data_IF_772354490055
#
_entry.id   IF_772354490055
#
_cell.length_a   1.000
_cell.length_b   1.000
_cell.length_c   1.000
_cell.angle_alpha   90.00
_cell.angle_beta   90.00
_cell.angle_gamma   90.00
#
_symmetry.space_group_name_H-M   'P 1'
#
loop_
_entity.id
_entity.type
_entity.pdbx_description
1 polymer ?
#
# COMPACT_ATOMS: atom_id res chain seq x y z
N UNK A 1 14.93 6.04 -35.41
CA UNK A 1 15.01 5.64 -34.21
C UNK A 1 13.58 4.86 -33.56
N UNK A 2 13.33 3.47 -34.13
CA UNK A 2 12.45 2.78 -34.09
C UNK A 2 12.51 1.87 -32.40
N UNK A 3 11.69 2.82 -31.52
CA UNK A 3 11.33 1.81 -30.29
C UNK A 3 10.82 0.64 -30.59
N UNK A 4 11.30 -0.74 -31.20
CA UNK A 4 10.91 -1.53 -30.81
C UNK A 4 10.24 -2.35 -29.20
N UNK A 5 9.30 -2.26 -29.33
CA UNK A 5 8.41 -2.52 -28.07
C UNK A 5 8.52 -3.91 -27.90
N UNK A 6 9.57 -4.78 -26.99
CA UNK A 6 9.86 -5.83 -26.72
C UNK A 6 8.40 -6.53 -25.93
N UNK A 7 7.52 -6.97 -26.88
CA UNK A 7 6.47 -7.66 -26.14
C UNK A 7 6.71 -8.89 -24.95
N UNK A 8 7.12 -8.92 -23.99
CA UNK A 8 7.13 -9.49 -22.99
C UNK A 8 6.27 -10.56 -22.78
N UNK A 9 6.33 -11.84 -23.49
CA UNK A 9 4.92 -13.26 -23.47
C UNK A 9 5.74 -13.45 -22.46
N UNK A 10 4.82 -13.59 -20.72
CA UNK A 10 4.64 -14.34 -19.60
C UNK A 10 3.19 -15.13 -20.03
N UNK A 11 3.81 -16.14 -20.07
CA UNK A 11 3.48 -17.62 -20.33
C UNK A 11 2.29 -17.84 -18.53
N UNK A 12 1.54 -17.92 -18.72
CA UNK A 12 0.50 -18.08 -17.17
C UNK A 12 0.05 -19.69 -17.51
N UNK A 13 0.55 -19.98 -16.59
CA UNK A 13 0.69 -21.98 -16.44
C UNK A 13 -0.66 -22.54 -16.53
N UNK A 14 -1.96 -21.48 -16.73
CA UNK A 14 -3.07 -21.90 -16.58
C UNK A 14 -4.19 -21.22 -17.27
N UNK A 15 -4.03 -20.64 -18.32
CA UNK A 15 -4.89 -20.22 -18.97
C UNK A 15 -3.92 -20.18 -20.83
N UNK A 16 -5.06 -20.71 -21.59
CA UNK A 16 -4.51 -21.00 -23.28
C UNK A 16 -4.86 -19.86 -24.11
N UNK A 17 -5.34 -18.92 -23.62
CA UNK A 17 -5.93 -17.50 -24.35
C UNK A 17 -4.96 -16.60 -23.75
N UNK A 18 -4.16 -16.16 -25.06
CA UNK A 18 -2.79 -14.83 -24.87
C UNK A 18 -3.52 -13.59 -25.10
N UNK A 19 -4.04 -13.05 -23.40
CA UNK A 19 -4.00 -11.52 -23.55
C UNK A 19 -3.08 -10.59 -23.66
N UNK A 20 -3.21 -9.95 -24.17
CA UNK A 20 -2.18 -8.73 -24.48
C UNK A 20 -2.48 -7.72 -23.33
N UNK A 21 -1.69 -8.09 -22.46
CA UNK A 21 -1.44 -7.23 -21.37
C UNK A 21 -0.68 -6.22 -21.41
N UNK A 22 -1.19 -4.78 -21.29
CA UNK A 22 -0.84 -3.97 -21.43
C UNK A 22 0.20 -3.13 -20.07
N UNK A 23 1.58 -3.00 -19.77
CA UNK A 23 2.18 -2.85 -18.79
C UNK A 23 1.47 -2.06 -18.07
N UNK A 24 0.93 -2.23 -17.51
CA UNK A 24 -0.14 -1.91 -15.93
C UNK A 24 0.89 -1.22 -14.77
N UNK A 25 0.78 -0.10 -14.26
CA UNK A 25 1.65 -0.19 -12.91
C UNK A 25 0.73 -1.19 -12.26
N UNK A 26 1.03 -2.14 -10.88
CA UNK A 26 0.19 -2.86 -9.88
C UNK A 26 0.85 -1.94 -8.44
N UNK A 27 0.03 -1.80 -7.76
CA UNK A 27 -0.28 -1.09 -6.35
C UNK A 27 0.14 -2.31 -5.57
N UNK A 28 0.62 -1.91 -4.55
CA UNK A 28 1.73 -2.93 -3.72
C UNK A 28 0.68 -3.44 -2.59
N UNK A 29 0.13 -4.53 -2.52
CA UNK A 29 -0.91 -5.75 -2.12
C UNK A 29 -0.65 -5.21 -0.40
N UNK A 30 0.64 -5.57 0.09
CA UNK A 30 0.77 -5.11 1.05
C UNK A 30 0.27 -3.39 2.22
N UNK A 31 0.68 -2.66 1.37
CA UNK A 31 0.44 -1.08 1.36
C UNK A 31 -1.03 -1.16 1.43
N UNK A 32 -1.86 -1.53 0.30
CA UNK A 32 -3.40 -1.08 0.48
C UNK A 32 -3.75 -1.87 1.10
N UNK A 33 -3.29 -3.12 1.98
CA UNK A 33 -4.24 -3.44 3.27
C UNK A 33 -3.98 -3.06 4.36
N UNK A 34 -2.94 -1.75 4.79
CA UNK A 34 -2.33 -1.15 5.85
C UNK A 34 -2.78 0.23 6.14
N UNK A 35 -2.57 1.03 4.64
CA UNK A 35 -2.72 2.41 4.65
C UNK A 35 -4.16 2.27 3.71
N UNK A 36 -5.04 3.64 4.46
CA UNK A 36 -5.86 3.83 3.82
C UNK A 36 -5.65 5.60 3.26
N UNK A 37 -6.14 6.21 2.09
CA UNK A 37 -6.03 7.62 1.25
C UNK A 37 -7.01 8.25 1.97
N UNK A 38 -6.89 9.22 2.32
CA UNK A 38 -7.65 10.14 2.53
C UNK A 38 -7.97 11.28 1.40
N UNK A 39 -8.95 12.06 1.30
CA UNK A 39 -8.82 12.99 0.34
C UNK A 39 -8.31 14.48 0.39
N UNK A 40 -7.59 15.00 1.58
CA UNK A 40 -6.47 15.30 2.21
C UNK A 40 -4.91 15.18 1.08
N UNK A 41 -4.94 13.95 0.56
CA UNK A 41 -3.75 13.51 0.76
C UNK A 41 -3.08 12.78 1.63
N UNK A 42 -3.29 12.66 2.66
CA UNK A 42 -2.67 11.97 3.59
C UNK A 42 -3.30 10.73 4.04
N UNK A 43 -2.52 9.54 4.82
CA UNK A 43 -3.03 8.15 4.85
C UNK A 43 -2.83 8.11 6.38
N UNK A 44 -4.27 7.34 6.28
CA UNK A 44 -4.29 6.96 8.16
C UNK A 44 -3.88 5.43 8.14
N UNK A 45 -3.41 5.50 9.17
CA UNK A 45 -2.35 3.95 9.77
C UNK A 45 -2.87 3.34 11.45
N UNK A 46 -3.41 2.17 11.90
CA UNK A 46 -3.26 1.77 12.78
C UNK A 46 -1.78 2.19 13.79
N UNK A 47 -1.44 2.28 15.13
CA UNK A 47 -0.05 2.21 15.46
C UNK A 47 0.44 0.42 15.75
N UNK A 48 1.86 0.64 15.49
CA UNK A 48 1.97 -0.63 16.16
C UNK A 48 2.20 -0.79 17.82
N UNK A 49 2.44 -2.13 17.96
CA UNK A 49 2.68 -2.55 19.57
C UNK A 49 1.23 -2.58 20.59
N UNK A 50 0.10 -2.63 19.61
CA UNK A 50 -1.03 -2.67 20.60
C UNK A 50 -1.78 -4.20 20.64
N UNK A 51 -1.15 -5.00 20.00
CA UNK A 51 -1.84 -6.37 19.80
C UNK A 51 -1.18 -7.54 21.14
N UNK A 52 0.05 -7.36 21.73
CA UNK A 52 0.37 -8.19 22.29
C UNK A 52 1.36 -7.41 23.58
N UNK A 53 1.35 -8.56 24.94
CA UNK A 53 1.99 -7.98 26.21
C UNK A 53 1.34 -6.40 26.86
N UNK A 54 0.02 -6.28 26.73
CA UNK A 54 -0.46 -5.16 27.53
C UNK A 54 -0.86 -5.19 28.83
N UNK A 55 -0.53 -6.41 29.30
CA UNK A 55 -0.66 -6.08 30.52
C UNK A 55 0.57 -5.15 31.63
N UNK A 56 1.64 -4.93 30.50
CA UNK A 56 2.61 -4.41 31.38
C UNK A 56 2.68 -2.67 31.03
N UNK A 57 1.91 -2.48 29.78
CA UNK A 57 1.57 -1.38 29.43
C UNK A 57 0.25 -0.05 30.27
N UNK A 58 1.08 1.16 30.49
CA UNK A 58 0.31 1.60 31.46
C UNK A 58 -1.14 1.91 30.50
N UNK A 59 -2.15 2.30 31.21
CA UNK A 59 -3.79 2.58 30.68
C UNK A 59 -3.71 3.81 29.45
N UNK A 60 -2.76 4.41 29.48
CA UNK A 60 -2.61 5.54 28.71
C UNK A 60 -1.62 5.21 27.57
N UNK A 61 -0.58 4.82 27.72
CA UNK A 61 -0.05 4.14 26.59
C UNK A 61 -1.14 3.22 25.97
N UNK A 62 -1.52 2.74 26.13
CA UNK A 62 -2.76 1.44 25.36
C UNK A 62 -4.17 2.60 24.96
N UNK A 63 -4.53 3.28 25.43
CA UNK A 63 -5.20 4.63 24.96
C UNK A 63 -4.79 5.11 23.28
N UNK A 64 -3.23 5.59 24.07
CA UNK A 64 -2.66 6.40 22.73
C UNK A 64 -2.30 5.42 21.58
N UNK A 65 -2.37 4.19 21.78
CA UNK A 65 -1.47 2.97 20.74
C UNK A 65 -3.23 2.57 19.99
N UNK A 66 -4.53 2.66 20.58
CA UNK A 66 -5.68 2.36 19.87
C UNK A 66 -6.14 3.37 18.88
N UNK A 67 -5.21 4.75 18.73
CA UNK A 67 -6.19 5.89 18.25
C UNK A 67 -5.14 5.82 16.74
N UNK A 68 -6.05 6.16 15.94
CA UNK A 68 -5.16 5.92 14.23
C UNK A 68 -4.56 7.41 14.43
N UNK A 69 -3.43 7.20 13.70
CA UNK A 69 -2.74 8.21 13.32
C UNK A 69 -2.38 8.16 11.92
N UNK A 70 -1.75 9.41 11.25
CA UNK A 70 -1.88 9.77 10.04
C UNK A 70 -0.36 9.48 9.66
N UNK A 71 0.11 9.69 8.17
CA UNK A 71 1.53 9.07 7.88
C UNK A 71 2.42 10.61 7.54
N UNK A 72 3.67 10.54 8.28
CA UNK A 72 4.45 11.64 7.76
C UNK A 72 4.73 12.15 6.54
N UNK A 73 5.06 13.08 6.56
CA UNK A 73 5.56 13.62 5.18
C UNK A 73 6.16 12.65 4.19
N UNK A 74 7.27 12.27 4.93
CA UNK A 74 8.23 11.53 4.05
C UNK A 74 7.72 10.02 3.44
N UNK A 75 7.33 9.68 4.50
CA UNK A 75 5.90 8.23 4.12
C UNK A 75 4.87 8.51 3.03
N UNK A 76 3.96 8.94 3.11
CA UNK A 76 3.31 10.01 2.24
C UNK A 76 3.82 10.11 0.91
N UNK A 77 5.21 10.41 0.40
CA UNK A 77 6.05 10.61 -0.72
C UNK A 77 5.68 9.19 -1.17
N UNK A 78 6.13 7.90 -0.74
CA UNK A 78 6.41 6.99 -0.55
C UNK A 78 5.55 6.36 -0.84
N UNK A 79 4.32 6.17 -0.32
CA UNK A 79 2.82 5.51 -0.30
C UNK A 79 2.64 5.80 -1.69
N UNK A 80 2.33 7.41 -2.27
CA UNK A 80 1.92 7.42 -3.38
C UNK A 80 2.59 6.51 -4.23
N UNK A 81 3.74 6.39 -4.37
CA UNK A 81 4.89 5.75 -5.50
C UNK A 81 4.27 4.00 -4.83
N UNK A 82 3.79 3.90 -4.50
CA UNK A 82 3.62 2.45 -4.06
C UNK A 82 2.28 2.08 -4.03
N UNK A 83 1.18 2.95 -4.39
CA UNK A 83 -0.39 2.85 -4.67
C UNK A 83 -0.47 3.80 -5.86
N UNK A 84 -0.67 3.53 -7.10
CA UNK A 84 -0.71 4.79 -7.83
C UNK A 84 -2.25 4.79 -8.15
N UNK A 85 -3.47 4.41 -7.42
CA UNK A 85 -4.56 4.23 -7.84
C UNK A 85 -5.46 4.70 -6.82
N UNK A 86 -5.21 5.37 -5.53
CA UNK A 86 -5.70 5.30 -4.05
C UNK A 86 -6.06 7.13 -4.97
N UNK A 87 -6.99 7.38 -3.62
CA UNK A 87 -7.59 8.80 -4.18
C UNK A 87 -7.37 9.55 -2.97
N UNK A 88 -6.61 10.39 -3.22
CA UNK A 88 -5.54 11.78 -3.39
C UNK A 88 -6.10 12.93 -3.46
#
# INVERSE_FOLDING_TARGET
MLFLARLVATTRLFSTSAVAQYPKLKSHSGAKKRFKSLANGFFKRARAGHRHLNVHKSPARKNHLAQTTNSQGTQTAMLKKLLPYGSW
#
